data_IF_601073855899
#
_entry.id   IF_601073855899
#
_cell.length_a   1.000
_cell.length_b   1.000
_cell.length_c   1.000
_cell.angle_alpha   90.00
_cell.angle_beta   90.00
_cell.angle_gamma   90.00
#
_symmetry.space_group_name_H-M   'P 1'
#
loop_
_entity.id
_entity.type
_entity.pdbx_description
1 polymer ?
#
# COMPACT_ATOMS: atom_id res chain seq x y z
N UNK A 1 -8.21 -15.84 16.87
CA UNK A 1 -6.62 -14.89 16.02
C UNK A 1 -6.75 -15.38 14.52
N UNK A 2 -7.42 -14.30 13.22
CA UNK A 2 -7.47 -14.17 11.79
C UNK A 2 -5.59 -14.54 11.68
N UNK A 3 -5.08 -14.62 10.43
CA UNK A 3 -4.14 -15.06 9.94
C UNK A 3 -4.63 -14.16 8.30
N UNK A 4 -3.74 -13.19 8.44
CA UNK A 4 -4.08 -12.58 7.21
C UNK A 4 -2.73 -12.19 6.39
N UNK A 5 -2.92 -12.57 5.00
CA UNK A 5 -1.81 -12.56 4.10
C UNK A 5 -2.32 -10.72 3.17
N UNK A 6 -0.94 -10.32 3.18
CA UNK A 6 -0.61 -9.32 2.43
C UNK A 6 -0.54 -8.93 0.97
N UNK A 7 -1.07 -8.09 0.86
CA UNK A 7 -1.25 -8.38 -0.86
C UNK A 7 -1.87 -6.90 -1.43
N UNK A 8 -1.40 -6.65 -2.30
CA UNK A 8 -1.97 -5.01 -3.05
C UNK A 8 -2.12 -3.93 -2.02
N UNK A 9 -0.97 -4.14 -1.27
CA UNK A 9 -1.41 -2.74 -0.25
C UNK A 9 -2.69 -3.60 0.95
N UNK A 10 -3.41 -3.97 0.64
CA UNK A 10 -4.57 -5.01 1.50
C UNK A 10 -4.33 -6.21 2.45
N UNK A 11 -4.78 -6.59 3.57
CA UNK A 11 -4.79 -7.30 4.10
C UNK A 11 -5.73 -8.71 3.93
N UNK A 12 -5.75 -9.56 3.45
CA UNK A 12 -7.20 -10.59 2.96
C UNK A 12 -7.21 -11.88 3.90
N UNK A 13 -7.73 -12.06 4.65
CA UNK A 13 -7.76 -13.34 5.99
C UNK A 13 -7.34 -14.67 4.90
N UNK A 14 -6.70 -15.28 5.60
CA UNK A 14 -6.36 -16.75 5.05
C UNK A 14 -6.62 -17.55 5.65
N UNK A 15 -6.66 -17.63 6.89
CA UNK A 15 -6.60 -18.78 7.96
C UNK A 15 -7.12 -18.05 9.17
N UNK A 16 -8.16 -18.81 10.30
CA UNK A 16 -8.41 -18.11 11.91
C UNK A 16 -7.99 -19.66 12.21
N UNK A 17 -7.88 -19.42 13.90
CA UNK A 17 -7.89 -20.06 14.61
C UNK A 17 -8.63 -19.88 16.11
N UNK A 18 -9.29 -20.60 17.07
CA UNK A 18 -9.45 -19.80 17.67
C UNK A 18 -8.89 -20.10 19.25
N UNK A 19 -8.38 -19.30 20.10
CA UNK A 19 -7.88 -19.08 20.99
C UNK A 19 -8.20 -19.93 22.37
N UNK A 20 -7.54 -21.05 22.87
CA UNK A 20 -7.87 -22.09 24.05
C UNK A 20 -6.51 -21.74 25.14
N UNK A 21 -7.23 -21.38 26.43
CA UNK A 21 -6.54 -21.54 27.59
C UNK A 21 -5.26 -19.89 27.36
N UNK A 22 -5.61 -19.33 26.57
CA UNK A 22 -4.93 -18.09 26.39
C UNK A 22 -3.55 -17.88 24.95
N UNK A 23 -4.03 -19.34 24.84
CA UNK A 23 -2.77 -19.89 23.35
C UNK A 23 -3.83 -19.86 22.39
N UNK A 24 -2.44 -20.00 21.26
CA UNK A 24 -3.21 -20.31 19.82
C UNK A 24 -1.92 -20.30 18.80
N UNK A 25 -1.89 -21.10 17.58
CA UNK A 25 -0.96 -21.89 16.92
C UNK A 25 -1.53 -21.54 15.24
N UNK A 26 -0.89 -21.09 14.37
CA UNK A 26 -0.82 -21.65 12.92
C UNK A 26 0.28 -22.47 12.55
N UNK A 27 -0.34 -23.40 11.45
CA UNK A 27 1.17 -23.80 10.84
C UNK A 27 0.67 -23.72 9.33
N UNK A 28 2.04 -22.97 8.79
CA UNK A 28 2.09 -22.26 7.56
C UNK A 28 3.27 -22.43 6.59
N UNK A 29 2.96 -22.63 5.20
CA UNK A 29 4.18 -23.11 4.52
C UNK A 29 4.92 -21.50 4.33
N UNK A 30 5.83 -21.49 4.25
CA UNK A 30 6.55 -19.85 4.13
C UNK A 30 7.36 -20.33 3.30
N UNK A 31 7.80 -20.36 1.84
CA UNK A 31 8.87 -20.91 1.17
C UNK A 31 10.00 -19.44 1.04
N UNK A 32 9.24 -18.16 0.99
CA UNK A 32 10.23 -17.12 0.79
C UNK A 32 9.54 -16.30 2.31
N UNK A 33 10.24 -15.34 3.15
CA UNK A 33 10.26 -14.49 3.83
C UNK A 33 8.83 -13.70 3.24
N UNK A 34 7.96 -13.37 3.92
CA UNK A 34 6.76 -11.96 3.59
C UNK A 34 5.84 -11.33 4.90
N UNK A 35 5.36 -10.38 4.58
CA UNK A 35 4.50 -9.46 5.79
C UNK A 35 3.29 -10.34 5.84
N UNK A 36 2.99 -10.91 6.78
CA UNK A 36 1.62 -11.09 7.40
C UNK A 36 0.95 -10.17 8.41
N UNK A 37 -0.18 -10.52 8.27
CA UNK A 37 -0.99 -9.51 9.72
C UNK A 37 -1.78 -10.72 10.63
N UNK A 38 -1.46 -10.40 11.77
CA UNK A 38 -2.34 -10.89 13.29
C UNK A 38 -2.69 -10.28 13.50
N UNK A 39 -4.58 -10.60 13.47
CA UNK A 39 -5.74 -9.62 14.50
C UNK A 39 -6.43 -10.68 15.34
N UNK A 40 -7.34 -9.68 16.25
CA UNK A 40 -8.16 -10.58 16.75
C UNK A 40 -9.79 -10.34 16.09
N UNK A 41 -9.73 -9.25 15.34
CA UNK A 41 -10.94 -9.18 13.88
C UNK A 41 -10.23 -8.49 12.68
N UNK A 42 -11.32 -8.72 11.65
CA UNK A 42 -11.20 -8.33 10.50
C UNK A 42 -10.95 -6.85 10.28
N UNK A 43 -11.85 -5.97 11.07
CA UNK A 43 -11.90 -4.38 11.05
C UNK A 43 -10.80 -3.80 11.19
N UNK A 44 -9.96 -4.44 11.78
CA UNK A 44 -8.75 -3.19 12.47
C UNK A 44 -7.40 -3.52 11.51
N UNK A 45 -6.55 -2.55 11.73
CA UNK A 45 -5.33 -2.76 11.17
C UNK A 45 -4.92 -3.66 11.92
N UNK A 46 -3.95 -5.12 11.27
CA UNK A 46 -3.56 -6.52 12.15
C UNK A 46 -2.01 -6.08 12.60
N UNK A 47 -1.29 -6.56 13.51
CA UNK A 47 0.03 -6.58 13.84
C UNK A 47 0.61 -7.15 12.55
N UNK A 48 1.51 -6.28 12.26
CA UNK A 48 2.76 -6.97 10.79
C UNK A 48 3.42 -7.92 11.68
N UNK A 49 3.53 -8.59 11.21
CA UNK A 49 4.77 -9.78 11.63
C UNK A 49 4.31 -10.37 10.03
N UNK A 50 6.53 -10.29 9.89
CA UNK A 50 7.23 -10.76 8.78
C UNK A 50 7.48 -12.45 9.08
N UNK A 51 6.69 -13.58 8.47
CA UNK A 51 6.75 -14.61 8.62
C UNK A 51 7.95 -15.48 7.61
N UNK A 52 8.82 -15.98 7.97
CA UNK A 52 10.49 -16.48 7.77
C UNK A 52 10.26 -18.04 8.37
N UNK A 53 11.31 -18.63 7.85
CA UNK A 53 11.32 -19.96 8.06
C UNK A 53 12.37 -19.94 9.72
N UNK A 54 10.81 -21.40 10.54
CA UNK A 54 11.37 -21.68 11.76
C UNK A 54 10.52 -20.89 12.61
N UNK A 55 9.99 -21.70 13.75
CA UNK A 55 8.86 -20.83 14.85
C UNK A 55 9.20 -19.71 14.75
N UNK A 56 7.87 -19.03 15.12
CA UNK A 56 8.02 -17.85 15.61
C UNK A 56 6.83 -17.91 16.44
N UNK A 57 7.22 -16.86 17.64
CA UNK A 57 6.32 -16.56 19.38
C UNK A 57 5.68 -15.26 18.68
N UNK A 58 4.37 -15.05 18.89
CA UNK A 58 3.86 -13.99 19.27
C UNK A 58 3.17 -13.66 20.50
N UNK A 59 3.44 -12.95 21.18
CA UNK A 59 2.57 -12.35 22.23
C UNK A 59 1.71 -10.70 21.95
N UNK A 60 0.69 -11.40 21.27
CA UNK A 60 -0.54 -10.98 20.58
C UNK A 60 -1.27 -9.71 22.01
N UNK A 61 -1.12 -8.45 22.31
CA UNK A 61 -1.50 -7.28 22.98
C UNK A 61 -2.84 -6.55 21.78
N UNK A 62 -4.16 -6.59 22.14
CA UNK A 62 -5.39 -5.95 21.35
C UNK A 62 -5.04 -4.36 21.95
N UNK A 63 -4.51 -3.74 22.90
CA UNK A 63 -4.31 -2.50 23.34
C UNK A 63 -3.52 -1.53 21.93
N UNK A 64 -3.77 -0.43 21.96
CA UNK A 64 -3.11 0.58 21.11
C UNK A 64 -3.01 0.03 19.74
N UNK A 65 -3.81 -1.04 18.78
CA UNK A 65 -3.86 -1.51 17.67
C UNK A 65 -2.54 -2.35 17.38
N UNK A 66 -2.21 -2.79 18.55
CA UNK A 66 -0.94 -4.14 18.90
C UNK A 66 -0.10 -3.29 19.09
N UNK A 67 0.19 -2.37 19.59
CA UNK A 67 1.66 -1.86 19.59
C UNK A 67 2.43 -2.52 20.79
N UNK A 68 1.61 -2.82 21.67
CA UNK A 68 2.29 -4.05 22.90
C UNK A 68 2.68 -5.22 22.56
N UNK A 69 2.29 -5.82 21.58
CA UNK A 69 2.40 -6.58 20.76
C UNK A 69 4.31 -7.24 20.47
N UNK A 70 4.41 -7.98 21.10
CA UNK A 70 5.61 -8.75 20.91
C UNK A 70 6.06 -9.60 19.89
N UNK A 71 7.29 -9.67 18.83
CA UNK A 71 7.00 -10.77 17.79
C UNK A 71 8.51 -11.47 17.93
N UNK A 72 8.83 -12.75 18.31
CA UNK A 72 10.12 -13.05 18.72
C UNK A 72 10.83 -14.58 17.33
N UNK A 73 11.92 -14.42 17.09
CA UNK A 73 12.30 -15.63 16.28
C UNK A 73 12.12 -15.26 14.67
N UNK A 74 12.12 -13.96 14.57
CA UNK A 74 12.12 -13.43 12.90
C UNK A 74 13.06 -12.49 12.40
N UNK A 75 14.44 -12.51 11.80
CA UNK A 75 15.34 -11.22 11.36
C UNK A 75 14.56 -10.83 10.59
N UNK A 76 13.91 -10.75 9.85
CA UNK A 76 12.91 -9.72 8.93
C UNK A 76 12.21 -8.52 10.41
N UNK A 77 11.48 -9.22 11.03
CA UNK A 77 10.88 -8.50 11.86
C UNK A 77 11.81 -7.47 12.78
N UNK A 78 12.75 -8.03 12.94
CA UNK A 78 13.87 -7.20 13.85
C UNK A 78 14.25 -6.04 13.10
N UNK A 79 14.58 -6.43 11.96
CA UNK A 79 15.01 -5.01 10.68
C UNK A 79 13.83 -4.56 10.61
N UNK A 80 12.68 -4.41 10.68
CA UNK A 80 11.51 -3.91 10.27
C UNK A 80 11.56 -2.80 11.20
N UNK A 81 11.50 -3.52 12.75
CA UNK A 81 11.25 -2.82 14.07
C UNK A 81 12.59 -1.56 13.98
N UNK A 82 13.44 -1.90 13.90
CA UNK A 82 14.92 -0.90 13.65
C UNK A 82 14.28 -0.08 12.62
N UNK A 83 14.27 -0.55 11.36
CA UNK A 83 13.36 0.77 10.32
C UNK A 83 12.49 1.68 11.04
N UNK A 84 11.39 0.84 11.58
CA UNK A 84 10.49 1.93 12.52
C UNK A 84 11.03 2.84 13.20
N UNK A 85 12.08 2.75 13.80
CA UNK A 85 12.68 3.90 14.85
C UNK A 85 13.70 4.56 14.30
N UNK A 86 14.16 4.71 13.23
CA UNK A 86 14.97 5.16 12.50
C UNK A 86 14.42 5.98 12.53
N UNK A 87 14.65 7.66 12.40
CA UNK A 87 14.45 8.71 11.65
C UNK A 87 15.48 9.12 10.31
N UNK A 88 14.58 10.38 9.47
CA UNK A 88 15.43 10.32 8.78
C UNK A 88 15.93 9.25 7.72
N UNK A 89 15.37 7.97 7.36
CA UNK A 89 15.55 7.15 6.19
C UNK A 89 15.89 7.35 5.17
N UNK A 90 16.90 7.18 4.34
CA UNK A 90 17.83 7.36 3.35
C UNK A 90 17.01 6.12 2.72
N UNK A 91 16.43 5.66 1.66
CA UNK A 91 15.94 3.98 1.52
C UNK A 91 16.98 3.36 0.10
N UNK A 92 17.66 4.09 -0.25
CA UNK A 92 18.86 3.66 -1.44
C UNK A 92 19.79 3.38 -0.23
N UNK A 93 20.14 4.04 0.54
CA UNK A 93 21.20 3.96 1.56
C UNK A 93 20.73 2.36 2.34
N UNK A 94 19.57 2.35 2.96
CA UNK A 94 18.97 1.35 3.56
C UNK A 94 18.76 -0.11 3.37
N UNK A 95 18.74 -0.04 1.52
CA UNK A 95 18.55 -0.89 0.40
C UNK A 95 20.06 -1.71 0.52
N UNK A 96 20.95 -0.63 0.52
CA UNK A 96 22.33 -1.16 0.03
C UNK A 96 23.11 -1.90 0.68
N UNK A 97 22.78 -1.51 2.35
CA UNK A 97 23.06 -1.84 3.41
C UNK A 97 22.25 -3.71 3.95
N UNK A 98 21.11 -3.24 3.15
CA UNK A 98 20.20 -4.67 3.57
C UNK A 98 19.59 -5.35 2.30
N UNK A 99 20.42 -5.71 0.97
CA UNK A 99 19.66 -5.54 0.18
C UNK A 99 19.65 -7.17 -0.51
N UNK A 100 19.98 -8.11 0.52
CA UNK A 100 18.99 -9.29 0.40
C UNK A 100 17.72 -9.91 1.50
N UNK A 101 17.61 -8.52 2.36
CA UNK A 101 16.17 -8.40 2.88
C UNK A 101 15.23 -8.33 2.64
N UNK A 102 13.34 -9.12 2.75
CA UNK A 102 12.52 -8.87 2.27
C UNK A 102 12.08 -7.41 3.06
N UNK A 103 12.61 -7.04 3.97
CA UNK A 103 11.85 -6.12 4.73
C UNK A 103 12.30 -4.78 3.26
N UNK A 104 13.55 -4.65 2.60
CA UNK A 104 14.13 -3.90 1.79
C UNK A 104 12.88 -3.49 0.61
N UNK A 105 12.64 -4.57 0.05
CA UNK A 105 11.84 -4.42 -1.12
C UNK A 105 10.49 -4.44 -0.50
N UNK A 106 10.04 -4.53 0.88
CA UNK A 106 8.60 -4.42 1.21
C UNK A 106 8.51 -2.57 2.04
N UNK A 107 9.27 -2.07 2.39
CA UNK A 107 9.62 -0.86 3.17
C UNK A 107 9.49 0.15 1.43
N UNK A 108 10.13 0.17 0.07
CA UNK A 108 10.83 0.64 -0.92
C UNK A 108 9.11 0.73 -1.66
N UNK A 109 8.70 -0.79 -1.75
CA UNK A 109 7.29 -0.85 -2.23
C UNK A 109 5.89 -0.01 -0.94
N UNK A 110 6.17 -0.43 -0.16
CA UNK A 110 5.23 0.32 0.68
C UNK A 110 4.73 1.21 1.33
N UNK A 111 6.15 2.29 1.45
CA UNK A 111 6.16 3.20 1.97
C UNK A 111 6.89 4.02 1.49
N UNK A 112 7.59 3.87 0.31
CA UNK A 112 8.35 4.80 -0.33
C UNK A 112 7.78 5.10 -2.07
N UNK A 113 7.41 4.21 -2.52
CA UNK A 113 6.95 4.52 -3.88
C UNK A 113 5.71 5.08 -4.17
N UNK A 114 5.40 6.19 -3.25
CA UNK A 114 4.39 7.23 -3.93
C UNK A 114 5.22 8.15 -3.24
N UNK A 115 6.23 8.47 -3.24
CA UNK A 115 7.38 9.40 -2.94
C UNK A 115 8.33 9.83 -4.29
N UNK A 116 8.52 8.75 -4.86
CA UNK A 116 10.01 8.05 -5.62
C UNK A 116 9.23 8.73 -7.11
N UNK A 117 9.73 8.75 -7.98
CA UNK A 117 9.51 8.71 -9.25
C UNK A 117 9.98 7.67 -9.56
N UNK A 118 9.17 7.24 -11.04
CA UNK A 118 9.64 6.00 -12.11
C UNK A 118 11.35 5.76 -11.73
N UNK A 119 11.96 6.37 -12.02
CA UNK A 119 13.46 6.11 -12.17
C UNK A 119 13.66 6.06 -11.39
N UNK A 120 13.84 6.47 -10.09
CA UNK A 120 13.94 6.65 -8.64
C UNK A 120 13.61 5.12 -8.04
N UNK A 121 12.40 4.75 -8.17
CA UNK A 121 11.76 3.63 -7.86
C UNK A 121 12.90 2.39 -8.54
N UNK A 122 13.32 2.16 -10.31
CA UNK A 122 13.72 1.58 -10.63
C UNK A 122 15.61 1.49 -10.12
N UNK A 123 15.77 2.41 -10.32
CA UNK A 123 17.33 2.19 -9.40
C UNK A 123 17.36 1.67 -8.21
N UNK A 124 16.41 2.41 -6.71
CA UNK A 124 16.44 1.71 -6.10
C UNK A 124 16.31 -0.02 -5.95
N UNK A 125 15.01 -0.47 -6.88
CA UNK A 125 15.38 -1.93 -7.45
C UNK A 125 16.58 -2.55 -7.88
N UNK A 126 17.07 -1.70 -8.73
CA UNK A 126 18.54 -2.24 -8.77
C UNK A 126 20.01 -2.53 -7.82
N UNK A 127 19.76 -1.61 -6.74
CA UNK A 127 20.16 -1.92 -5.26
C UNK A 127 19.94 -3.43 -4.88
N UNK A 128 18.64 -3.71 -4.73
CA UNK A 128 17.94 -5.05 -4.66
C UNK A 128 19.35 -6.28 -5.11
N UNK A 129 19.06 -7.56 -3.93
CA UNK A 129 19.70 -8.69 -4.86
C UNK A 129 19.31 -9.36 -5.42
N UNK A 130 19.64 -10.40 -6.43
CA UNK A 130 18.97 -11.01 -6.78
C UNK A 130 17.96 -11.53 -6.43
N UNK A 131 17.79 -12.23 -5.12
CA UNK A 131 17.12 -13.00 -4.74
C UNK A 131 15.84 -12.63 -4.36
N UNK A 132 15.86 -11.02 -4.60
CA UNK A 132 14.89 -9.86 -4.27
C UNK A 132 13.94 -10.23 -5.52
N UNK A 133 14.45 -10.14 -7.00
CA UNK A 133 14.00 -9.41 -7.96
C UNK A 133 12.91 -10.35 -8.74
N UNK A 134 12.57 -11.31 -8.00
CA UNK A 134 11.06 -12.08 -7.93
C UNK A 134 10.36 -12.08 -6.92
N UNK A 135 10.21 -11.08 -5.81
CA UNK A 135 9.34 -11.09 -4.75
C UNK A 135 7.89 -10.60 -5.36
N UNK A 136 6.94 -10.68 -4.47
CA UNK A 136 5.55 -10.10 -4.94
C UNK A 136 5.58 -8.63 -5.03
N UNK A 137 6.69 -7.93 -3.69
CA UNK A 137 6.76 -6.29 -3.54
C UNK A 137 7.47 -6.00 -5.12
N UNK A 138 8.24 -6.80 -5.48
CA UNK A 138 9.39 -6.01 -6.50
C UNK A 138 8.62 -6.38 -8.09
N UNK A 139 7.96 -7.19 -8.30
CA UNK A 139 6.92 -7.36 -9.57
C UNK A 139 5.85 -6.20 -9.21
N UNK A 140 5.40 -5.74 -8.37
CA UNK A 140 4.44 -5.16 -7.91
C UNK A 140 4.84 -3.55 -8.32
N UNK A 141 6.05 -3.59 -8.01
CA UNK A 141 7.04 -2.19 -7.79
C UNK A 141 7.24 -1.86 -9.79
N UNK A 142 7.63 -3.09 -10.20
CA UNK A 142 7.85 -3.22 -11.93
C UNK A 142 6.64 -2.80 -12.62
N UNK A 143 5.35 -2.99 -12.25
CA UNK A 143 4.02 -2.68 -12.95
C UNK A 143 4.20 -1.33 -12.56
N UNK A 144 4.42 -0.67 -11.20
CA UNK A 144 3.90 0.66 -11.19
C UNK A 144 4.99 1.51 -11.57
N UNK A 145 5.95 0.94 -11.47
CA UNK A 145 6.76 2.02 -12.77
C UNK A 145 6.48 1.81 -14.15
N UNK A 146 6.05 0.73 -14.70
CA UNK A 146 5.08 0.48 -15.85
C UNK A 146 4.43 1.83 -16.02
N UNK A 147 3.17 1.76 -15.12
CA UNK A 147 1.91 2.01 -15.05
C UNK A 147 2.42 4.28 -14.97
N UNK A 148 3.34 4.28 -14.39
CA UNK A 148 3.54 5.74 -14.05
C UNK A 148 4.80 5.76 -15.20
N UNK A 149 5.15 5.77 -15.98
CA UNK A 149 5.56 6.01 -17.22
C UNK A 149 5.05 6.04 -18.19
N UNK A 150 3.57 5.33 -17.82
CA UNK A 150 2.18 5.19 -18.88
C UNK A 150 1.70 6.70 -18.64
N UNK A 151 1.87 7.25 -17.44
CA UNK A 151 1.20 8.69 -17.14
C UNK A 151 1.63 9.53 -17.14
N UNK A 152 3.19 9.51 -17.61
CA UNK A 152 4.02 10.47 -17.55
C UNK A 152 3.35 12.00 -18.53
N UNK A 153 4.04 13.29 -17.77
CA UNK A 153 3.22 14.64 -18.39
C UNK A 153 3.94 14.20 -19.97
N UNK A 154 2.42 14.81 -21.09
CA UNK A 154 2.55 14.92 -22.25
C UNK A 154 2.27 13.82 -22.64
N UNK A 155 1.33 12.57 -21.95
CA UNK A 155 1.14 11.40 -22.51
C UNK A 155 -0.29 11.37 -22.51
N UNK A 156 -1.19 10.27 -23.22
CA UNK A 156 -2.40 10.83 -23.08
C UNK A 156 -2.90 9.83 -22.33
N UNK A 157 -4.05 9.97 -21.08
CA UNK A 157 -4.43 9.40 -20.20
C UNK A 157 -5.47 8.40 -20.61
N UNK A 158 -5.56 6.92 -20.12
CA UNK A 158 -5.71 5.90 -19.82
C UNK A 158 -7.45 6.31 -19.77
N UNK A 159 -8.30 5.78 -20.78
CA UNK A 159 -9.84 5.58 -21.20
C UNK A 159 -9.71 4.55 -20.33
N UNK A 160 -11.19 4.78 -19.39
CA UNK A 160 -12.32 4.05 -18.45
C UNK A 160 -13.52 4.17 -18.65
N UNK A 161 -14.15 3.38 -17.95
CA UNK A 161 -15.73 3.72 -18.04
C UNK A 161 -16.02 2.78 -16.44
N UNK A 162 -16.46 4.13 -15.95
CA UNK A 162 -17.54 4.13 -14.09
C UNK A 162 -18.42 4.25 -14.14
N UNK A 163 -19.62 3.34 -13.07
CA UNK A 163 -20.85 3.81 -13.39
C UNK A 163 -20.63 5.47 -12.37
N UNK A 164 -21.73 6.42 -13.08
CA UNK A 164 -22.22 7.16 -11.58
C UNK A 164 -22.96 7.33 -10.75
N UNK A 165 -23.38 7.99 -9.82
CA UNK A 165 -24.16 7.82 -8.25
C UNK A 165 -25.41 6.72 -9.09
N UNK A 166 -25.97 7.07 -10.42
CA UNK A 166 -27.46 6.31 -10.36
C UNK A 166 -27.27 5.14 -11.28
N UNK A 167 -25.62 4.45 -11.21
CA UNK A 167 -25.40 3.49 -12.33
C UNK A 167 -25.19 3.16 -13.23
N UNK A 168 -25.46 4.15 -14.11
CA UNK A 168 -25.34 4.37 -15.86
C UNK A 168 -23.92 4.64 -16.27
N UNK A 169 -23.21 3.90 -17.24
CA UNK A 169 -21.99 4.08 -17.44
C UNK A 169 -21.36 5.22 -17.89
N UNK A 170 -20.27 5.57 -17.39
CA UNK A 170 -19.73 7.82 -17.58
C UNK A 170 -18.77 6.53 -18.09
N UNK A 171 -18.26 7.57 -19.89
CA UNK A 171 -16.64 7.36 -20.08
C UNK A 171 -15.91 8.43 -19.80
N UNK A 172 -15.01 7.85 -19.18
CA UNK A 172 -13.94 8.77 -19.16
C UNK A 172 -13.61 10.29 -19.78
N UNK A 173 -13.23 9.62 -21.00
CA UNK A 173 -12.38 10.20 -22.12
C UNK A 173 -13.57 11.40 -22.84
N UNK A 174 -14.93 10.73 -22.87
CA UNK A 174 -15.99 11.70 -22.80
C UNK A 174 -16.34 12.98 -22.04
N UNK A 175 -15.70 13.06 -20.92
CA UNK A 175 -15.89 13.95 -20.05
C UNK A 175 -14.95 15.07 -20.26
N UNK A 176 -13.81 14.98 -20.95
CA UNK A 176 -12.52 15.72 -20.62
C UNK A 176 -12.87 17.06 -21.84
N UNK A 177 -12.95 17.83 -21.18
CA UNK A 177 -13.25 19.15 -21.87
C UNK A 177 -12.35 20.43 -21.00
N UNK A 178 -11.40 20.76 -21.75
CA UNK A 178 -10.44 21.95 -22.01
C UNK A 178 -9.45 21.71 -20.67
N UNK A 179 -8.63 21.96 -19.91
CA UNK A 179 -7.91 21.51 -18.73
C UNK A 179 -9.27 21.16 -18.07
N UNK A 180 -8.90 20.31 -17.73
CA UNK A 180 -10.07 18.60 -16.78
C UNK A 180 -8.67 18.63 -15.50
N UNK A 181 -9.30 18.73 -14.06
CA UNK A 181 -8.56 18.43 -13.24
C UNK A 181 -9.47 16.96 -13.17
N UNK A 182 -8.47 15.72 -12.73
CA UNK A 182 -9.42 14.59 -12.51
C UNK A 182 -8.77 14.10 -10.75
N UNK A 183 -10.14 14.11 -10.20
CA UNK A 183 -9.85 14.05 -8.62
C UNK A 183 -10.16 13.27 -7.89
N UNK A 184 -9.52 12.38 -7.41
CA UNK A 184 -9.50 10.86 -6.82
C UNK A 184 -9.67 11.28 -5.06
N UNK A 185 -11.04 10.63 -5.34
CA UNK A 185 -11.69 11.24 -3.75
C UNK A 185 -12.06 9.90 -3.22
N UNK A 186 -12.74 10.50 -1.81
CA UNK A 186 -13.68 9.11 -0.98
C UNK A 186 -14.20 10.20 0.40
N UNK A 187 -15.68 9.26 0.41
CA UNK A 187 -16.20 10.24 1.67
C UNK A 187 -15.51 10.01 2.67
N UNK A 188 -14.70 8.88 3.21
CA UNK A 188 -14.14 8.58 4.57
C UNK A 188 -12.69 9.07 4.56
N UNK A 189 -12.56 9.71 3.37
CA UNK A 189 -11.03 10.32 3.19
C UNK A 189 -10.83 11.94 3.75
N UNK A 190 -10.75 11.88 4.94
CA UNK A 190 -10.66 13.07 5.55
C UNK A 190 -9.94 14.56 4.81
N UNK A 191 -9.02 14.23 4.41
CA UNK A 191 -8.19 15.52 3.76
C UNK A 191 -8.75 16.04 2.62
N UNK A 192 -9.44 15.09 1.96
CA UNK A 192 -10.01 15.18 0.77
C UNK A 192 -11.18 15.78 1.04
N UNK A 193 -12.25 15.76 2.18
CA UNK A 193 -13.35 16.24 2.44
C UNK A 193 -12.96 17.91 2.94
N UNK A 194 -11.74 17.79 3.53
CA UNK A 194 -10.95 19.56 3.53
C UNK A 194 -11.16 19.85 2.29
N UNK A 195 -10.33 19.50 0.98
CA UNK A 195 -9.95 19.99 0.20
C UNK A 195 -11.41 20.47 -0.88
N UNK A 196 -12.33 19.72 -0.74
CA UNK A 196 -13.53 19.71 -1.43
C UNK A 196 -13.88 21.28 -1.72
N UNK A 197 -13.84 22.12 -0.65
CA UNK A 197 -14.43 23.59 -0.80
C UNK A 197 -13.56 24.02 -1.60
N UNK A 198 -12.04 23.90 -1.75
CA UNK A 198 -11.19 24.55 -2.91
C UNK A 198 -11.48 24.42 -3.90
N UNK A 199 -11.54 22.79 -4.38
CA UNK A 199 -12.19 22.44 -5.60
C UNK A 199 -13.40 23.11 -5.91
N UNK A 200 -14.75 23.42 -5.31
CA UNK A 200 -15.12 23.68 -5.66
C UNK A 200 -15.53 25.51 -5.69
N UNK A 201 -14.68 25.78 -5.24
CA UNK A 201 -14.16 27.45 -5.50
C UNK A 201 -13.66 27.72 -6.63
N UNK A 202 -12.61 26.87 -7.19
CA UNK A 202 -11.55 26.58 -8.08
C UNK A 202 -12.56 26.44 -9.69
N UNK A 203 -13.45 25.38 -9.65
CA UNK A 203 -14.63 25.47 -10.76
C UNK A 203 -15.06 26.35 -10.59
N UNK A 204 -16.33 26.95 -9.99
CA UNK A 204 -16.96 28.25 -9.96
C UNK A 204 -15.94 29.34 -10.51
N UNK A 205 -14.89 29.62 -10.31
CA UNK A 205 -14.38 30.41 -10.66
C UNK A 205 -13.74 30.93 -12.40
N UNK A 206 -13.34 29.06 -12.40
CA UNK A 206 -12.63 29.07 -13.76
C UNK A 206 -13.62 28.18 -14.77
N UNK A 207 -14.78 27.86 -14.90
CA UNK A 207 -15.41 26.37 -15.27
C UNK A 207 -15.92 27.18 -16.75
N UNK A 208 -15.89 28.47 -16.56
CA UNK A 208 -16.12 29.47 -17.78
C UNK A 208 -15.27 29.95 -18.65
N UNK A 209 -14.40 29.29 -18.20
CA UNK A 209 -12.67 29.99 -18.63
C UNK A 209 -12.22 29.00 -19.41
N UNK A 210 -12.94 27.57 -19.88
CA UNK A 210 -12.58 26.33 -19.92
C UNK A 210 -11.69 25.30 -19.13
N UNK A 211 -11.66 25.64 -17.52
CA UNK A 211 -11.48 24.64 -16.94
C UNK A 211 -12.80 23.28 -16.27
N UNK A 212 -12.48 22.41 -16.18
CA UNK A 212 -13.36 21.02 -15.59
C UNK A 212 -12.74 20.42 -14.57
N UNK A 213 -13.93 19.63 -14.23
CA UNK A 213 -13.09 18.80 -12.94
C UNK A 213 -14.14 17.23 -12.92
N UNK A 214 -13.75 15.91 -13.29
CA UNK A 214 -14.28 15.12 -13.17
C UNK A 214 -13.75 14.41 -11.77
N UNK A 215 -14.48 14.18 -10.73
CA UNK A 215 -14.26 13.34 -9.87
C UNK A 215 -14.60 12.31 -9.72
N UNK A 216 -13.53 11.01 -9.60
CA UNK A 216 -14.22 9.65 -9.12
C UNK A 216 -13.54 9.51 -7.80
N UNK A 217 -15.21 9.18 -7.65
CA UNK A 217 -14.91 8.01 -6.16
C UNK A 217 -14.79 6.72 -5.85
N UNK A 218 -13.73 6.47 -4.75
CA UNK A 218 -13.43 5.27 -4.26
C UNK A 218 -14.15 4.54 -3.17
N UNK A 219 -15.40 4.87 -3.29
CA UNK A 219 -16.95 4.61 -2.51
C UNK A 219 -17.10 2.98 -3.18
N UNK A 220 -17.25 2.24 -1.71
CA UNK A 220 -18.09 1.03 -2.40
C UNK A 220 -19.51 1.36 -1.97
N UNK A 221 -20.49 1.10 -3.22
CA UNK A 221 -21.64 0.75 -3.00
C UNK A 221 -22.23 -0.10 -1.82
#
# INVERSE_FOLDING_TARGET
VYLQKFHNKMFTTIDSVKVKDGNFSFKTKVTTPELYGLSLNTANIPLYVFLEKGPITVKLSPKKYYSASVVEGSESQNLFETYKKTKDVEISKFITEHPKSIVSSYVLYRNWSYRLSPEEISKNIALLDKSQQNTTYVKELKELVTVLNGLAVGKKAPDFTAPDPDGKPVRFSENLKGYTLVDFWASWCGPCRKENPNIVAAYKEYHDKGFNIVGISLDKK
#
